data_IF_045453278989
#
_entry.id   IF_045453278989
#
_cell.length_a   1.000
_cell.length_b   1.000
_cell.length_c   1.000
_cell.angle_alpha   90.00
_cell.angle_beta   90.00
_cell.angle_gamma   90.00
#
_symmetry.space_group_name_H-M   'P 1'
#
loop_
_entity.id
_entity.type
_entity.pdbx_description
1 polymer ?
#
# COMPACT_ATOMS: atom_id res chain seq x y z
N UNK A 1 -0.11 21.09 3.85
CA UNK A 1 -1.34 20.40 3.07
C UNK A 1 -2.46 22.03 3.50
N UNK A 2 -3.18 21.79 2.08
CA UNK A 2 -4.14 23.42 2.07
C UNK A 2 -5.62 23.06 3.06
N UNK A 3 -5.76 24.07 3.48
CA UNK A 3 -7.85 23.31 4.28
C UNK A 3 -8.21 23.10 3.29
N UNK A 4 -8.24 22.94 2.17
CA UNK A 4 -9.60 21.78 0.98
C UNK A 4 -9.01 20.64 1.45
N UNK A 5 -7.81 20.00 1.22
CA UNK A 5 -7.07 18.94 1.23
C UNK A 5 -7.39 18.36 2.49
N UNK A 6 -7.44 19.27 3.90
CA UNK A 6 -7.36 18.64 5.08
C UNK A 6 -8.97 18.21 5.18
N UNK A 7 -9.59 19.03 4.51
CA UNK A 7 -11.27 18.70 4.33
C UNK A 7 -11.60 17.48 3.91
N UNK A 8 -10.95 17.09 2.95
CA UNK A 8 -11.40 16.47 1.94
C UNK A 8 -10.58 14.55 2.74
N UNK A 9 -9.35 14.78 3.33
CA UNK A 9 -8.76 13.95 3.67
C UNK A 9 -9.52 13.26 5.11
N UNK A 10 -9.92 14.35 5.87
CA UNK A 10 -11.07 14.31 6.58
C UNK A 10 -12.52 13.36 6.28
N UNK A 11 -13.20 13.63 5.28
CA UNK A 11 -13.96 13.39 5.26
C UNK A 11 -13.88 11.67 4.48
N UNK A 12 -13.20 11.46 4.46
CA UNK A 12 -12.28 9.65 3.30
C UNK A 12 -12.13 9.41 4.77
N UNK A 13 -11.70 9.47 5.83
CA UNK A 13 -11.58 9.18 7.37
C UNK A 13 -12.77 8.63 7.27
N UNK A 14 -13.60 9.54 7.88
CA UNK A 14 -15.25 9.68 7.96
C UNK A 14 -15.58 8.60 7.50
N UNK A 15 -16.03 8.47 5.81
CA UNK A 15 -16.42 7.39 5.42
C UNK A 15 -15.59 5.76 5.64
N UNK A 16 -14.26 6.02 5.89
CA UNK A 16 -13.53 4.68 5.84
C UNK A 16 -14.07 3.87 7.75
N UNK A 17 -14.08 5.11 8.21
CA UNK A 17 -14.65 4.55 9.71
C UNK A 17 -16.06 3.92 9.62
N UNK A 18 -17.16 4.69 9.03
CA UNK A 18 -18.45 4.35 9.36
C UNK A 18 -18.51 3.15 8.41
N UNK A 19 -17.91 2.67 7.28
CA UNK A 19 -17.52 1.07 6.83
C UNK A 19 -16.61 0.74 7.28
N UNK A 20 -16.24 0.49 8.02
CA UNK A 20 -15.23 -0.22 9.30
C UNK A 20 -16.73 -0.63 10.55
N UNK A 21 -17.14 0.12 10.41
CA UNK A 21 -18.00 0.49 11.86
C UNK A 21 -19.10 -0.58 11.44
N UNK A 22 -19.69 -0.65 9.81
CA UNK A 22 -20.81 -1.65 9.06
C UNK A 22 -20.12 -3.01 9.16
N UNK A 23 -18.90 -2.83 8.87
CA UNK A 23 -17.99 -4.47 8.92
C UNK A 23 -17.88 -4.95 10.23
N UNK A 24 -18.11 -3.75 11.12
CA UNK A 24 -18.04 -4.69 13.17
C UNK A 24 -16.12 -5.32 12.96
N UNK A 25 -16.35 -6.69 14.06
CA UNK A 25 -15.54 -7.33 14.27
C UNK A 25 -14.37 -7.38 12.96
N UNK A 26 -14.86 -7.59 11.86
CA UNK A 26 -13.96 -7.73 10.47
C UNK A 26 -13.17 -6.75 9.84
N UNK A 27 -13.28 -5.29 10.92
CA UNK A 27 -12.40 -4.12 10.05
C UNK A 27 -11.03 -4.47 10.11
N UNK A 28 -10.67 -5.89 10.81
CA UNK A 28 -8.95 -5.90 10.23
C UNK A 28 -9.32 -7.35 10.20
N UNK A 29 -8.59 -7.59 9.08
CA UNK A 29 -8.05 -8.78 9.16
C UNK A 29 -7.83 -10.17 10.12
N UNK A 30 -8.21 -11.56 10.04
CA UNK A 30 -7.65 -12.26 10.95
C UNK A 30 -6.03 -12.30 11.90
N UNK A 31 -5.16 -12.55 10.38
CA UNK A 31 -3.72 -12.22 10.77
C UNK A 31 -3.17 -11.02 11.01
N UNK A 32 -4.13 -9.91 11.12
CA UNK A 32 -2.96 -8.96 11.51
C UNK A 32 -4.37 -8.95 13.14
N UNK A 33 -5.01 -9.28 13.53
CA UNK A 33 -5.61 -9.87 14.69
C UNK A 33 -4.50 -10.95 15.47
N UNK A 34 -3.89 -11.95 14.91
CA UNK A 34 -2.73 -13.01 15.38
C UNK A 34 -1.89 -12.43 15.57
N UNK A 35 -1.26 -11.31 14.67
CA UNK A 35 0.34 -10.41 15.23
C UNK A 35 -0.12 -9.34 15.67
N UNK A 36 -1.27 -8.80 16.24
CA UNK A 36 -1.23 -8.34 18.25
C UNK A 36 -2.53 -7.11 17.67
N UNK A 37 -2.56 -6.47 16.18
CA UNK A 37 -3.24 -5.83 15.99
C UNK A 37 -4.77 -5.52 17.12
N UNK A 38 -5.35 -4.53 17.53
CA UNK A 38 -6.89 -4.44 18.67
C UNK A 38 -7.50 -4.32 17.74
N UNK A 39 -7.39 -2.66 16.60
CA UNK A 39 -8.41 -2.40 15.87
C UNK A 39 -7.98 -1.47 14.38
N UNK A 40 -8.86 -0.84 13.77
CA UNK A 40 -8.69 -0.01 12.33
C UNK A 40 -7.88 1.03 12.51
N UNK A 41 -8.08 1.70 13.69
CA UNK A 41 -7.44 3.37 14.18
C UNK A 41 -5.95 2.04 14.67
N UNK A 42 -5.47 1.93 15.38
CA UNK A 42 -4.07 1.24 15.61
C UNK A 42 -3.16 0.45 14.25
N UNK A 43 -3.91 0.14 13.18
CA UNK A 43 -3.34 -0.24 12.00
C UNK A 43 -3.09 0.92 10.99
N UNK A 44 -4.64 1.99 11.29
CA UNK A 44 -4.11 3.39 10.43
C UNK A 44 -2.91 4.58 11.08
N UNK A 45 -2.56 4.03 12.27
CA UNK A 45 -1.30 5.08 12.77
C UNK A 45 -0.18 4.19 12.24
N UNK A 46 0.05 3.22 11.95
CA UNK A 46 1.45 2.59 11.36
C UNK A 46 1.34 3.19 10.12
N UNK A 47 0.25 3.09 9.19
CA UNK A 47 0.42 3.80 7.57
C UNK A 47 0.30 5.12 7.60
N UNK A 48 0.08 6.30 8.76
CA UNK A 48 0.40 7.23 8.56
C UNK A 48 1.99 7.56 9.18
N UNK A 49 2.68 6.65 9.80
CA UNK A 49 4.09 6.69 10.06
C UNK A 49 4.58 6.30 8.90
N UNK A 50 4.45 5.00 8.15
CA UNK A 50 5.14 4.87 6.89
C UNK A 50 5.08 6.20 5.44
N UNK A 51 3.71 6.91 5.66
CA UNK A 51 3.85 8.29 4.76
C UNK A 51 5.20 9.12 4.90
N UNK A 52 5.98 9.38 6.11
CA UNK A 52 6.70 10.47 6.42
C UNK A 52 5.96 11.91 6.46
N UNK A 53 7.14 12.77 5.87
CA UNK A 53 6.52 14.07 5.87
C UNK A 53 6.12 14.90 4.71
N UNK A 54 5.96 14.10 3.72
CA UNK A 54 5.53 14.42 2.60
C UNK A 54 4.52 15.29 2.32
N UNK A 55 4.02 16.46 1.54
CA UNK A 55 3.45 17.09 1.66
C UNK A 55 1.84 15.91 1.07
N UNK A 56 0.82 16.12 1.34
CA UNK A 56 -0.36 15.56 0.68
C UNK A 56 -1.05 16.79 -0.20
N UNK A 57 -1.14 16.11 -1.50
CA UNK A 57 -1.73 16.90 -2.51
C UNK A 57 -3.25 16.88 -2.55
N UNK A 58 -3.74 15.98 -2.17
CA UNK A 58 -5.31 15.49 -2.45
C UNK A 58 -5.79 14.06 -2.28
N UNK A 59 -6.93 13.61 -2.12
CA UNK A 59 -7.79 12.29 -2.46
C UNK A 59 -7.85 12.24 -3.95
N UNK A 60 -7.35 11.13 -4.34
CA UNK A 60 -8.08 10.47 -5.73
C UNK A 60 -9.25 9.66 -5.12
N UNK A 61 -10.42 9.35 -6.16
CA UNK A 61 -11.16 8.34 -6.48
C UNK A 61 -10.55 7.31 -7.36
N UNK A 62 -10.85 6.73 -7.25
CA UNK A 62 -10.54 5.09 -8.23
C UNK A 62 -10.33 5.42 -9.58
N UNK A 63 -9.48 5.09 -10.78
CA UNK A 63 -9.79 5.48 -11.84
C UNK A 63 -9.54 7.32 -12.25
N UNK A 64 -9.37 8.21 -10.93
CA UNK A 64 -9.20 9.73 -10.95
C UNK A 64 -7.41 9.58 -10.84
N UNK A 65 -7.29 10.02 -12.03
CA UNK A 65 -5.54 10.73 -12.38
C UNK A 65 -5.70 12.03 -11.63
N UNK A 66 -3.72 11.83 -11.35
CA UNK A 66 -3.30 13.12 -10.08
C UNK A 66 -3.50 14.26 -11.00
N UNK A 67 -3.95 15.11 -11.19
CA UNK A 67 -3.80 16.90 -11.88
C UNK A 67 -2.16 17.68 -11.76
N UNK A 68 -1.47 17.03 -11.04
CA UNK A 68 -0.11 17.18 -11.15
C UNK A 68 1.03 16.39 -10.30
N UNK A 69 2.82 16.46 -10.19
CA UNK A 69 3.08 15.42 -9.62
C UNK A 69 3.10 15.73 -8.26
N UNK A 70 3.24 14.76 -7.03
CA UNK A 70 2.97 15.55 -5.73
C UNK A 70 2.26 13.55 -4.90
N UNK A 71 2.24 13.65 -4.00
CA UNK A 71 1.61 13.05 -3.11
C UNK A 71 0.58 13.01 -2.62
N UNK A 72 -0.27 12.05 -3.25
CA UNK A 72 -1.94 11.69 -3.04
C UNK A 72 -2.20 10.39 -2.62
N UNK A 73 -3.45 10.42 -2.02
CA UNK A 73 -4.09 9.79 -1.15
C UNK A 73 -4.72 8.93 -2.25
N UNK A 74 -5.45 7.41 -2.20
CA UNK A 74 -6.70 7.00 -2.99
C UNK A 74 -7.30 6.74 -1.94
N UNK A 75 -9.19 6.92 -2.06
CA UNK A 75 -9.81 6.66 -1.28
C UNK A 75 -10.84 5.16 -2.39
N UNK A 76 -10.38 4.27 -1.78
CA UNK A 76 -10.76 2.97 -2.66
C UNK A 76 -12.50 2.69 -2.12
N UNK A 77 -12.89 3.53 -0.86
CA UNK A 77 -14.38 3.15 -0.70
C UNK A 77 -15.46 3.74 -1.66
N UNK A 78 -16.36 3.20 -1.77
CA UNK A 78 -17.26 3.63 -2.69
C UNK A 78 -18.17 5.10 -2.02
N UNK A 79 -18.38 5.53 -2.75
CA UNK A 79 -19.64 6.54 -2.28
C UNK A 79 -20.64 6.42 -2.06
N UNK A 80 -21.41 5.35 -3.21
CA UNK A 80 -22.47 4.82 -3.11
C UNK A 80 -23.04 3.64 -1.02
N UNK A 81 -21.93 3.69 -0.55
CA UNK A 81 -22.00 3.22 0.23
C UNK A 81 -22.47 1.29 0.38
N UNK A 82 -21.94 0.85 -0.53
CA UNK A 82 -22.20 -0.68 -0.60
C UNK A 82 -22.60 -1.57 0.63
N UNK A 83 -22.98 -2.31 0.55
CA UNK A 83 -23.15 -3.41 1.69
C UNK A 83 -21.73 -3.87 1.77
N UNK A 84 -20.84 -4.01 2.89
CA UNK A 84 -19.51 -4.88 3.52
C UNK A 84 -19.56 -6.06 2.33
N UNK A 85 -20.57 -7.21 2.38
CA UNK A 85 -20.79 -7.90 1.99
C UNK A 85 -20.37 -7.85 0.23
N UNK A 86 -20.96 -6.94 -0.33
CA UNK A 86 -20.67 -6.85 -1.61
C UNK A 86 -18.90 -6.14 -1.70
N UNK A 87 -18.13 -5.76 -0.80
CA UNK A 87 -16.92 -4.85 -1.21
C UNK A 87 -15.90 -5.73 -0.95
N UNK A 88 -15.37 -6.60 -2.19
CA UNK A 88 -14.34 -7.05 -2.09
C UNK A 88 -13.01 -6.33 -2.13
N UNK A 89 -12.71 -5.64 -1.22
CA UNK A 89 -11.71 -5.44 -0.98
C UNK A 89 -10.26 -6.09 -0.77
N UNK A 90 -9.69 -6.35 -1.54
CA UNK A 90 -8.53 -6.73 -1.52
C UNK A 90 -7.32 -6.45 -2.11
N UNK A 91 -5.87 -7.32 -1.73
CA UNK A 91 -4.85 -6.47 -1.91
C UNK A 91 -4.75 -6.58 -3.70
N UNK A 92 -5.26 -7.52 -4.57
CA UNK A 92 -5.25 -7.65 -5.51
C UNK A 92 -6.19 -6.56 -6.48
N UNK A 93 -7.21 -6.15 -5.92
CA UNK A 93 -7.94 -4.90 -6.15
C UNK A 93 -7.47 -3.81 -6.03
N UNK A 94 -6.80 -3.63 -4.95
CA UNK A 94 -6.29 -2.30 -4.70
C UNK A 94 -4.62 -2.37 -5.28
N UNK A 95 -4.17 -2.98 -5.91
CA UNK A 95 -3.02 -3.21 -6.94
C UNK A 95 -4.07 -2.06 -8.39
N UNK A 96 -5.22 -2.95 -8.87
CA UNK A 96 -5.57 -2.64 -10.04
C UNK A 96 -6.17 -1.16 -9.99
N UNK A 97 -6.35 -0.68 -8.66
CA UNK A 97 -7.50 0.47 -8.16
C UNK A 97 -6.13 1.77 -8.72
N UNK A 98 -4.51 1.41 -8.33
CA UNK A 98 -3.62 2.24 -8.29
C UNK A 98 -3.25 2.35 -9.92
N UNK A 99 -3.25 1.45 -10.50
CA UNK A 99 -2.98 1.17 -11.74
C UNK A 99 -3.84 2.09 -12.90
N UNK A 100 -5.07 1.67 -12.10
CA UNK A 100 -6.68 2.85 -13.21
C UNK A 100 -6.34 4.48 -12.59
N UNK A 101 -5.82 4.79 -11.73
CA UNK A 101 -4.88 5.88 -11.14
C UNK A 101 -4.31 6.82 -11.98
N UNK A 102 -3.41 5.92 -12.59
CA UNK A 102 -2.64 6.08 -14.22
C UNK A 102 -1.27 5.51 -13.18
N UNK A 103 -1.05 4.94 -11.80
CA UNK A 103 0.08 4.23 -11.80
C UNK A 103 1.08 3.31 -12.56
N UNK A 104 2.00 3.54 -12.94
CA UNK A 104 2.96 2.50 -13.90
C UNK A 104 3.60 1.70 -13.69
N UNK A 105 4.17 2.05 -11.94
CA UNK A 105 4.50 0.84 -11.03
C UNK A 105 4.05 0.91 -10.25
N UNK A 106 4.17 -0.13 -9.69
CA UNK A 106 3.63 -0.25 -8.13
C UNK A 106 4.51 -0.70 -6.77
N UNK A 107 4.89 -0.25 -6.33
CA UNK A 107 5.52 -0.77 -4.84
C UNK A 107 4.11 -1.18 -3.60
N UNK A 108 4.44 -2.73 -3.69
CA UNK A 108 3.78 -3.79 -2.84
C UNK A 108 4.28 -4.10 -1.76
N UNK A 109 4.17 -3.39 -0.35
CA UNK A 109 4.92 -3.67 0.68
C UNK A 109 4.40 -4.12 1.74
N UNK A 110 3.94 -5.76 1.98
CA UNK A 110 3.98 -5.86 3.06
C UNK A 110 4.23 -7.15 4.00
N UNK A 111 4.09 -6.57 5.52
CA UNK A 111 4.66 -7.57 6.32
C UNK A 111 5.33 -8.95 6.42
N UNK A 112 3.82 -9.76 5.79
CA UNK A 112 4.22 -11.44 5.53
C UNK A 112 4.37 -11.66 4.31
N UNK A 113 5.29 -11.02 3.29
CA UNK A 113 4.75 -11.06 1.61
C UNK A 113 3.92 -11.25 1.48
N UNK A 114 3.84 -10.98 -0.31
CA UNK A 114 3.13 -11.20 -0.67
C UNK A 114 3.19 -11.63 -2.26
N UNK A 115 2.72 -12.47 -3.14
CA UNK A 115 3.13 -12.86 -4.81
C UNK A 115 2.59 -12.71 -5.97
N UNK A 116 0.75 -11.30 -5.07
CA UNK A 116 0.42 -11.44 -6.68
C UNK A 116 1.14 -10.02 -7.53
N UNK A 117 0.42 -10.63 -8.80
CA UNK A 117 0.89 -9.74 -9.50
C UNK A 117 0.01 -8.95 -10.60
N UNK A 118 0.45 -8.48 -11.57
CA UNK A 118 -0.70 -8.34 -13.16
C UNK A 118 -0.34 -7.72 -14.25
N UNK A 119 -0.48 -8.59 -15.42
CA UNK A 119 0.00 -8.40 -16.61
C UNK A 119 -0.10 -6.81 -17.01
N UNK A 120 -0.82 -5.74 -16.39
CA UNK A 120 -1.04 -4.51 -16.66
C UNK A 120 0.42 -3.53 -16.40
N UNK A 121 0.64 -3.73 -15.16
CA UNK A 121 1.86 -2.94 -15.13
C UNK A 121 2.64 -3.66 -13.86
N UNK A 122 4.22 -3.69 -14.02
CA UNK A 122 4.83 -4.21 -12.99
C UNK A 122 4.53 -3.79 -11.64
N UNK A 123 4.66 -4.98 -10.50
CA UNK A 123 4.13 -4.65 -9.47
C UNK A 123 5.32 -5.61 -8.31
N UNK A 124 6.36 -4.28 -8.02
CA UNK A 124 7.22 -4.55 -7.45
C UNK A 124 7.00 -4.66 -5.58
N UNK A 125 7.21 -6.36 -5.58
CA UNK A 125 6.76 -6.81 -4.24
C UNK A 125 7.96 -6.87 -3.24
N UNK A 126 7.45 -5.85 -1.99
CA UNK A 126 8.71 -5.93 -1.24
C UNK A 126 8.21 -6.67 0.64
N UNK A 127 9.07 -7.12 1.87
CA UNK A 127 8.93 -7.47 2.57
C UNK A 127 10.11 -6.76 3.27
N UNK A 128 9.42 -6.72 4.71
CA UNK A 128 10.61 -6.74 5.85
C UNK A 128 11.12 -7.78 6.65
N UNK A 129 10.65 -8.81 6.26
CA UNK A 129 10.90 -10.51 6.53
C UNK A 129 11.69 -11.00 5.92
N UNK A 130 12.76 -11.41 6.77
CA UNK A 130 13.92 -12.25 6.04
C UNK A 130 13.33 -13.69 5.65
N UNK A 131 12.33 -14.37 6.77
CA UNK A 131 12.18 -15.73 6.60
C UNK A 131 11.40 -15.78 5.13
N UNK A 132 10.80 -15.18 5.19
CA UNK A 132 9.33 -14.91 4.18
C UNK A 132 10.04 -14.40 2.95
N UNK A 133 11.09 -13.73 2.42
CA UNK A 133 12.04 -13.46 1.54
C UNK A 133 12.60 -14.88 1.43
N UNK A 134 13.43 -15.56 2.10
CA UNK A 134 14.30 -16.91 2.20
C UNK A 134 13.29 -18.16 1.01
N UNK A 135 12.08 -17.76 1.62
CA UNK A 135 11.19 -18.65 1.44
C UNK A 135 10.61 -18.53 0.10
N UNK A 136 10.34 -17.48 -0.65
CA UNK A 136 9.68 -16.61 -1.15
C UNK A 136 10.59 -16.01 -2.69
N UNK A 137 11.73 -16.53 -2.71
CA UNK A 137 12.55 -15.35 -3.36
C UNK A 137 12.62 -15.50 -4.28
N UNK A 138 11.88 -16.59 -5.03
CA UNK A 138 11.10 -16.40 -6.43
C UNK A 138 10.00 -15.29 -6.87
N UNK A 139 9.46 -14.83 -6.11
CA UNK A 139 8.40 -14.51 -6.16
C UNK A 139 7.98 -13.11 -5.47
N UNK A 140 9.25 -12.54 -4.36
CA UNK A 140 9.50 -11.27 -4.05
C UNK A 140 10.99 -10.61 -4.59
N UNK A 141 10.49 -9.44 -4.84
CA UNK A 141 11.37 -8.65 -5.46
C UNK A 141 12.74 -8.32 -4.62
N UNK A 142 12.21 -7.32 -3.11
CA UNK A 142 12.91 -6.86 -2.70
C UNK A 142 12.73 -7.10 -0.95
N UNK A 143 13.92 -7.63 -0.43
CA UNK A 143 13.79 -7.25 1.12
C UNK A 143 14.59 -6.40 1.96
N UNK A 144 13.56 -5.76 3.16
CA UNK A 144 14.64 -4.53 3.83
C UNK A 144 14.81 -5.14 5.39
N UNK A 145 14.72 -6.70 5.53
CA UNK A 145 15.53 -7.16 7.12
C UNK A 145 16.09 -6.52 7.12
N UNK A 146 17.26 -6.78 6.26
CA UNK A 146 18.92 -6.22 6.95
C UNK A 146 18.48 -4.73 7.87
N UNK A 147 17.57 -4.21 7.26
CA UNK A 147 17.75 -2.60 8.53
C UNK A 147 17.27 -2.97 9.75
N UNK A 148 16.35 -4.04 10.02
CA UNK A 148 15.39 -4.69 11.34
C UNK A 148 16.82 -5.20 12.01
N UNK A 149 18.20 -6.00 11.49
CA UNK A 149 18.69 -6.87 11.93
C UNK A 149 19.87 -5.76 12.26
N UNK A 150 19.68 -4.66 11.59
CA UNK A 150 20.90 -3.41 11.78
C UNK A 150 22.18 -3.72 11.00
N UNK A 151 21.96 -4.57 10.22
CA UNK A 151 23.27 -5.12 8.84
C UNK A 151 23.18 -3.87 8.39
N UNK A 152 22.15 -3.57 7.40
CA UNK A 152 21.93 -2.11 6.51
C UNK A 152 21.35 -0.83 7.29
N UNK A 153 21.93 0.38 6.87
CA UNK A 153 21.07 1.60 7.34
C UNK A 153 20.20 1.56 6.36
N UNK A 154 18.92 2.40 7.13
CA UNK A 154 17.84 2.62 5.96
C UNK A 154 18.50 3.71 5.33
N UNK A 155 18.94 4.51 4.71
CA UNK A 155 19.74 5.00 3.53
C UNK A 155 20.51 3.70 2.54
N UNK A 156 21.39 3.42 2.87
CA UNK A 156 21.47 2.32 2.49
C UNK A 156 20.56 1.29 1.86
N UNK A 157 19.21 0.76 2.55
CA UNK A 157 18.05 0.05 2.19
C UNK A 157 17.27 1.08 0.54
N UNK A 158 17.63 2.35 0.80
CA UNK A 158 16.54 3.34 0.19
C UNK A 158 17.29 3.17 -1.38
N UNK A 159 18.86 3.47 -0.97
CA UNK A 159 19.44 3.38 -2.51
C UNK A 159 19.44 2.09 -3.18
N UNK A 160 19.55 0.95 -2.70
CA UNK A 160 19.19 -0.24 -3.30
C UNK A 160 17.58 -0.50 -3.89
N UNK A 161 17.17 0.14 -3.19
CA UNK A 161 15.72 -0.11 -3.65
C UNK A 161 15.45 1.03 -4.75
N UNK A 162 15.46 1.92 -4.70
CA UNK A 162 15.65 3.07 -5.71
C UNK A 162 16.37 2.53 -6.94
N UNK A 163 17.67 1.91 -7.05
CA UNK A 163 18.36 1.32 -8.31
C UNK A 163 17.44 0.14 -8.33
N UNK A 164 17.22 -0.67 -7.96
CA UNK A 164 15.80 -1.54 -8.48
C UNK A 164 14.72 -0.89 -9.50
N UNK A 165 13.67 0.02 -8.79
CA UNK A 165 13.07 1.14 -9.27
C UNK A 165 13.43 1.44 -10.60
N UNK A 166 15.17 2.09 -10.73
CA UNK A 166 15.20 2.43 -11.72
C UNK A 166 15.84 0.99 -12.73
N UNK A 167 16.09 0.24 -12.66
CA UNK A 167 16.56 -1.26 -14.03
C UNK A 167 15.03 -1.71 -14.32
N UNK A 168 13.66 -1.40 -13.16
CA UNK A 168 12.91 -1.99 -13.93
C UNK A 168 11.89 -0.79 -14.70
N UNK A 169 12.07 0.15 -14.12
CA UNK A 169 11.74 1.41 -15.24
C UNK A 169 12.55 0.94 -16.53
N UNK A 170 13.70 0.62 -16.44
CA UNK A 170 14.64 0.57 -17.97
C UNK A 170 13.95 -0.69 -18.51
N UNK A 171 13.08 -1.61 -17.99
CA UNK A 171 12.40 -2.89 -18.69
C UNK A 171 12.99 -4.25 -18.20
N UNK A 172 13.74 -4.32 -16.61
CA UNK A 172 14.01 -5.40 -16.02
C UNK A 172 12.58 -5.51 -15.54
N UNK A 173 12.54 -7.02 -15.69
CA UNK A 173 11.13 -7.63 -15.35
C UNK A 173 11.01 -8.14 -13.75
N UNK A 174 9.81 -7.98 -13.19
CA UNK A 174 9.76 -8.01 -11.85
C UNK A 174 9.78 -9.87 -11.74
N UNK A 175 9.78 -9.97 -10.61
CA UNK A 175 9.20 -11.75 -10.09
C UNK A 175 7.93 -11.48 -9.99
N UNK A 176 7.62 -13.30 -10.55
CA UNK A 176 6.07 -13.71 -10.59
C UNK A 176 5.14 -12.38 -11.56
N UNK A 177 5.62 -12.36 -12.43
CA UNK A 177 4.42 -11.76 -13.34
C UNK A 177 3.45 -12.57 -14.25
#
# INVERSE_FOLDING_TARGET
MNEDVARDVGLTYDKTMEFCRRLGRYSISPGNFVGGLTTIEEKSMGAVVKMGGCRIEGVLKIAQRPRHPGFWLLDVIPDDKPEPAFFFGGDATGLLDQIACGCHLVLFNTGRGHVGGTPVAPILKLTGNQETFDMLSHDIDFCAGSVLTGAETKAEAAERLWGLIQRICNGEEVHAE
#
